data_IF_542179237011
#
_entry.id   IF_542179237011
#
_cell.length_a   1.000
_cell.length_b   1.000
_cell.length_c   1.000
_cell.angle_alpha   90.00
_cell.angle_beta   90.00
_cell.angle_gamma   90.00
#
_symmetry.space_group_name_H-M   'P 1'
#
loop_
_entity.id
_entity.type
_entity.pdbx_description
1 polymer ?
#
# COMPACT_ATOMS: atom_id res chain seq x y z
N UNK A 1 12.48 59.28 6.50
CA UNK A 1 11.84 58.04 6.32
C UNK A 1 12.83 57.05 5.49
N UNK A 2 12.49 55.89 5.93
CA UNK A 2 13.68 55.11 5.33
C UNK A 2 12.80 54.29 4.03
N UNK A 3 14.15 54.03 3.08
CA UNK A 3 13.45 53.65 1.60
C UNK A 3 12.46 52.64 1.79
N UNK A 4 13.31 51.59 2.43
CA UNK A 4 11.75 50.42 2.63
C UNK A 4 10.24 51.19 3.56
N UNK A 5 10.27 52.12 3.41
CA UNK A 5 9.14 52.54 4.46
C UNK A 5 8.37 53.31 3.21
N UNK A 6 9.20 54.04 2.33
CA UNK A 6 8.40 54.51 0.82
C UNK A 6 8.10 53.60 -0.46
N UNK A 7 8.40 52.45 -0.01
CA UNK A 7 8.11 51.53 -1.01
C UNK A 7 7.27 50.87 -0.80
N UNK A 8 7.23 50.47 0.73
CA UNK A 8 5.45 49.95 1.08
C UNK A 8 4.39 50.72 1.10
N UNK A 9 4.77 52.17 1.43
CA UNK A 9 3.55 53.37 1.46
C UNK A 9 3.71 53.58 0.05
N UNK A 10 3.91 53.18 -1.49
CA UNK A 10 3.75 53.51 -2.20
C UNK A 10 2.79 52.38 -2.82
N UNK A 11 3.40 51.05 -2.79
CA UNK A 11 2.39 49.93 -3.25
C UNK A 11 1.16 50.11 -2.80
N UNK A 12 0.96 49.78 -1.30
CA UNK A 12 -0.34 50.43 -0.73
C UNK A 12 -0.85 50.89 -1.11
N UNK A 13 -0.01 52.48 -1.60
CA UNK A 13 -1.27 53.26 -1.83
C UNK A 13 -1.75 53.40 -3.14
N UNK A 14 -1.04 52.52 -3.97
CA UNK A 14 -1.80 52.34 -5.65
C UNK A 14 -1.96 50.69 -5.28
N UNK A 15 -2.35 50.28 -4.65
CA UNK A 15 -3.17 49.10 -3.85
C UNK A 15 -4.47 49.64 -3.80
N UNK A 16 -4.08 50.60 -3.34
CA UNK A 16 -6.00 51.09 -2.40
C UNK A 16 -6.05 52.33 -3.78
N UNK A 17 -5.79 52.95 -4.37
CA UNK A 17 -6.41 53.36 -5.76
C UNK A 17 -7.30 52.85 -6.59
N UNK A 18 -7.11 51.52 -6.26
CA UNK A 18 -7.43 50.76 -7.96
C UNK A 18 -7.91 48.80 -7.01
N UNK A 19 -8.64 48.74 -6.52
CA UNK A 19 -8.70 47.63 -5.46
C UNK A 19 -9.55 46.40 -5.88
N UNK A 20 -10.39 46.92 -7.32
CA UNK A 20 -10.90 45.77 -8.34
C UNK A 20 -9.74 45.46 -9.09
N UNK A 21 -9.40 46.38 -9.47
CA UNK A 21 -8.08 45.79 -10.58
C UNK A 21 -6.77 44.81 -9.79
N UNK A 22 -6.47 44.73 -8.46
CA UNK A 22 -5.54 44.23 -8.40
C UNK A 22 -5.99 43.14 -7.59
N UNK A 23 -7.52 43.08 -7.44
CA UNK A 23 -8.74 41.87 -6.45
C UNK A 23 -9.19 41.17 -7.65
N UNK A 24 -8.99 41.46 -8.97
CA UNK A 24 -9.60 40.69 -10.41
C UNK A 24 -8.07 40.08 -10.67
N UNK A 25 -7.33 40.94 -10.94
CA UNK A 25 -5.69 40.30 -11.35
C UNK A 25 -5.75 38.91 -10.43
N UNK A 26 -5.40 38.90 -8.91
CA UNK A 26 -4.87 38.21 -8.10
C UNK A 26 -6.09 37.20 -7.97
N UNK A 27 -7.21 37.30 -8.23
CA UNK A 27 -8.52 36.36 -8.62
C UNK A 27 -7.97 35.00 -9.97
N UNK A 28 -7.51 36.07 -11.08
CA UNK A 28 -6.98 35.45 -12.21
C UNK A 28 -5.85 34.49 -12.37
N UNK A 29 -5.01 35.29 -11.38
CA UNK A 29 -3.24 34.17 -10.99
C UNK A 29 -3.79 33.21 -10.10
N UNK A 30 -4.92 32.78 -9.23
CA UNK A 30 -5.42 32.27 -8.58
C UNK A 30 -5.88 30.60 -9.35
N UNK A 31 -7.28 31.41 -9.97
CA UNK A 31 -7.50 30.21 -10.64
C UNK A 31 -6.55 29.57 -11.77
N UNK A 32 -5.43 30.28 -12.61
CA UNK A 32 -4.79 29.72 -13.22
C UNK A 32 -3.76 28.70 -12.48
N UNK A 33 -3.32 29.14 -11.54
CA UNK A 33 -2.51 28.11 -10.81
C UNK A 33 -3.14 26.73 -10.15
N UNK A 34 -4.33 27.21 -9.62
CA UNK A 34 -5.23 26.24 -9.14
C UNK A 34 -5.90 25.38 -10.61
N UNK A 35 -6.08 25.79 -11.71
CA UNK A 35 -6.32 24.87 -12.97
C UNK A 35 -4.85 23.80 -12.77
N UNK A 36 -3.59 23.73 -12.32
CA UNK A 36 -2.99 22.83 -12.38
C UNK A 36 -3.13 21.49 -11.79
N UNK A 37 -4.12 21.72 -10.87
CA UNK A 37 -4.22 20.85 -9.97
C UNK A 37 -5.17 19.51 -10.86
N UNK A 38 -5.68 20.11 -11.67
CA UNK A 38 -6.33 18.94 -12.28
C UNK A 38 -5.46 17.87 -12.94
N UNK A 39 -3.78 18.13 -13.50
CA UNK A 39 -2.94 16.77 -13.68
C UNK A 39 -2.42 16.38 -12.59
N UNK A 40 -2.77 16.57 -11.65
CA UNK A 40 -2.22 15.93 -10.41
C UNK A 40 -2.21 14.49 -10.20
N UNK A 41 -0.87 13.71 -10.75
CA UNK A 41 -0.85 12.26 -10.51
C UNK A 41 -0.65 11.61 -9.04
N UNK A 42 -1.36 11.02 -8.43
CA UNK A 42 -1.36 10.32 -7.16
C UNK A 42 -0.61 9.02 -7.18
N UNK A 43 0.65 9.17 -6.96
CA UNK A 43 1.48 7.76 -6.90
C UNK A 43 1.05 7.24 -5.49
N UNK A 44 -0.15 6.06 -5.61
CA UNK A 44 0.18 5.42 -4.18
C UNK A 44 0.82 4.14 -4.07
N UNK A 45 2.61 3.90 -4.01
CA UNK A 45 3.18 3.32 -3.93
C UNK A 45 3.69 4.10 -2.73
N UNK A 46 3.59 3.60 -1.71
CA UNK A 46 4.70 3.48 -0.11
C UNK A 46 5.63 3.95 -0.80
N UNK A 47 6.65 2.97 -1.28
CA UNK A 47 8.24 2.97 -1.96
C UNK A 47 8.34 4.39 -2.77
N UNK A 48 7.78 4.99 -2.93
CA UNK A 48 8.12 6.61 -3.87
C UNK A 48 7.87 7.48 -3.09
N UNK A 49 7.49 7.80 -1.97
CA UNK A 49 8.00 8.99 -1.12
C UNK A 49 9.00 8.53 -0.34
N UNK A 50 9.65 7.57 0.28
CA UNK A 50 10.98 7.56 1.02
C UNK A 50 12.04 6.75 0.56
N UNK A 51 12.12 6.63 -0.33
CA UNK A 51 13.56 5.59 -1.68
C UNK A 51 13.79 6.56 -2.89
N UNK A 52 15.23 7.84 -2.61
CA UNK A 52 15.14 8.25 -4.20
C UNK A 52 15.08 7.24 -5.43
N UNK A 53 14.44 7.88 -6.78
CA UNK A 53 14.59 7.08 -7.86
C UNK A 53 16.08 6.43 -8.18
N UNK A 54 16.92 7.32 -8.05
CA UNK A 54 17.63 6.97 -8.35
C UNK A 54 19.29 5.81 -7.23
N UNK A 55 18.79 5.48 -6.32
CA UNK A 55 18.41 5.20 -5.54
C UNK A 55 19.33 3.39 -6.08
N UNK A 56 20.18 2.62 -5.39
CA UNK A 56 20.69 1.81 -5.76
C UNK A 56 20.03 0.38 -5.28
N UNK A 57 18.85 0.37 -3.88
CA UNK A 57 18.00 -0.35 -3.66
C UNK A 57 17.03 -0.38 -4.76
N UNK A 58 16.85 0.78 -5.88
CA UNK A 58 15.40 0.16 -6.71
C UNK A 58 16.25 -0.19 -8.03
N UNK A 59 17.74 -0.04 -7.96
CA UNK A 59 18.14 -1.11 -9.05
C UNK A 59 17.89 -2.54 -8.78
N UNK A 60 18.33 -2.87 -8.11
CA UNK A 60 18.60 -4.16 -7.27
C UNK A 60 17.08 -4.79 -7.30
N UNK A 61 16.08 -3.99 -6.77
CA UNK A 61 14.21 -4.52 -7.12
C UNK A 61 14.02 -4.85 -8.45
N UNK A 62 14.71 -3.68 -9.07
CA UNK A 62 14.01 -3.76 -10.33
C UNK A 62 14.82 -4.93 -11.25
N UNK A 63 15.96 -5.51 -10.77
CA UNK A 63 16.58 -6.92 -11.55
C UNK A 63 15.96 -8.09 -10.63
N UNK A 64 15.44 -7.93 -9.11
CA UNK A 64 14.33 -9.07 -8.71
C UNK A 64 13.35 -8.92 -9.69
N UNK A 65 12.94 -7.75 -9.42
CA UNK A 65 11.19 -7.53 -10.44
C UNK A 65 11.36 -8.84 -11.75
N UNK A 66 12.46 -8.71 -12.15
CA UNK A 66 12.63 -8.89 -13.83
C UNK A 66 12.98 -10.27 -13.99
N UNK A 67 13.86 -10.46 -12.57
CA UNK A 67 14.38 -12.10 -12.69
C UNK A 67 12.84 -13.40 -12.28
N UNK A 68 12.21 -12.50 -11.43
CA UNK A 68 10.82 -13.07 -10.41
C UNK A 68 9.57 -12.92 -11.92
N UNK A 69 9.88 -12.49 -12.56
CA UNK A 69 8.84 -11.70 -14.15
C UNK A 69 7.28 -11.69 -13.60
N UNK A 70 7.91 -10.58 -12.16
CA UNK A 70 6.73 -10.09 -11.07
C UNK A 70 6.46 -8.79 -11.75
N UNK A 71 5.14 -8.24 -12.01
CA UNK A 71 4.41 -7.17 -12.53
C UNK A 71 4.48 -5.39 -11.20
N UNK A 72 4.68 -6.40 -9.63
CA UNK A 72 4.32 -5.44 -8.44
C UNK A 72 5.63 -5.48 -7.58
N UNK A 73 5.46 -4.68 -6.88
CA UNK A 73 6.81 -4.98 -5.22
C UNK A 73 5.84 -6.41 -5.00
N UNK A 74 6.75 -7.58 -4.33
CA UNK A 74 6.49 -8.23 -3.45
C UNK A 74 5.81 -7.71 -2.43
N UNK A 75 4.49 -8.13 -2.09
CA UNK A 75 3.67 -7.78 -1.19
C UNK A 75 3.55 -8.79 -0.14
N UNK A 76 3.55 -9.20 1.08
CA UNK A 76 3.76 -10.17 1.62
C UNK A 76 2.19 -9.71 2.56
N UNK A 77 1.16 -11.06 2.04
CA UNK A 77 -0.43 -10.87 3.26
C UNK A 77 0.12 -11.91 4.54
N UNK A 78 -0.02 -11.33 5.75
CA UNK A 78 0.75 -11.95 6.69
C UNK A 78 -0.56 -11.86 7.93
N UNK A 79 -0.79 -12.83 8.57
CA UNK A 79 -1.96 -13.21 9.19
C UNK A 79 -1.76 -13.18 10.85
N UNK A 80 -0.87 -12.48 11.82
CA UNK A 80 -0.78 -13.42 12.99
C UNK A 80 -2.39 -13.92 13.94
N UNK A 81 -1.84 -14.55 14.18
CA UNK A 81 -3.02 -15.10 15.01
C UNK A 81 -2.73 -15.07 16.78
N UNK A 82 -4.12 -15.23 17.56
CA UNK A 82 -3.53 -15.20 18.98
C UNK A 82 -4.98 -15.73 19.78
N UNK A 83 -4.42 -16.23 21.60
CA UNK A 83 -5.59 -17.01 21.49
C UNK A 83 -6.72 -16.01 22.25
N UNK A 84 -7.88 -16.51 22.29
CA UNK A 84 -8.71 -15.38 22.78
C UNK A 84 -8.61 -14.89 24.28
N UNK A 85 -7.97 -16.15 24.87
CA UNK A 85 -7.99 -15.77 26.42
C UNK A 85 -6.18 -15.67 26.58
N UNK A 86 -6.43 -14.34 27.49
CA UNK A 86 -5.01 -13.95 28.17
C UNK A 86 -3.65 -15.41 28.19
N UNK A 87 -3.18 -15.81 28.38
CA UNK A 87 -2.02 -16.87 28.80
C UNK A 87 -2.39 -17.91 28.27
N UNK A 88 -2.78 -18.43 27.83
CA UNK A 88 -3.14 -19.81 27.14
C UNK A 88 -1.63 -20.05 25.77
N UNK A 89 -1.73 -21.36 25.39
CA UNK A 89 -0.09 -21.79 25.07
C UNK A 89 -1.31 -22.05 23.43
N UNK A 90 -0.75 -20.84 22.55
CA UNK A 90 -0.49 -21.54 20.76
C UNK A 90 -0.69 -22.36 20.40
N UNK A 91 0.68 -22.84 20.91
CA UNK A 91 1.34 -24.37 20.63
C UNK A 91 0.51 -25.80 20.76
N UNK A 92 -0.47 -25.49 21.95
CA UNK A 92 -1.42 -27.08 22.00
C UNK A 92 -2.01 -27.44 20.70
N UNK A 93 -2.19 -28.54 20.70
CA UNK A 93 -2.41 -29.41 19.19
C UNK A 93 -4.35 -29.18 18.47
N UNK A 94 -4.80 -28.36 19.73
CA UNK A 94 -6.31 -28.01 19.18
C UNK A 94 -5.73 -26.69 18.46
N UNK A 95 -5.41 -25.54 19.07
CA UNK A 95 -4.99 -24.37 18.05
C UNK A 95 -4.21 -24.51 17.40
N UNK A 96 -3.11 -25.12 17.03
CA UNK A 96 -2.55 -25.39 15.90
C UNK A 96 -3.85 -26.30 14.65
N UNK A 97 -4.28 -27.32 15.27
CA UNK A 97 -5.02 -27.80 14.02
C UNK A 97 -5.90 -26.62 13.70
N UNK A 98 -6.74 -25.79 14.50
CA UNK A 98 -7.15 -24.44 14.04
C UNK A 98 -6.64 -23.27 13.37
N UNK A 99 -5.66 -23.21 13.44
CA UNK A 99 -4.75 -22.54 12.88
C UNK A 99 -4.17 -22.88 11.31
N UNK A 100 -3.79 -24.44 10.93
CA UNK A 100 -3.95 -24.50 9.77
C UNK A 100 -4.75 -24.69 9.05
N UNK A 101 -6.52 -25.04 10.06
CA UNK A 101 -7.33 -25.45 8.82
C UNK A 101 -7.79 -24.04 8.69
N UNK A 102 -7.52 -22.58 9.28
CA UNK A 102 -8.05 -21.69 8.94
C UNK A 102 -6.97 -21.17 7.85
N UNK A 103 -5.35 -21.34 7.81
CA UNK A 103 -4.64 -20.92 7.17
C UNK A 103 -5.06 -21.91 5.27
N UNK A 104 -5.25 -23.01 5.63
CA UNK A 104 -5.82 -24.13 4.20
C UNK A 104 -6.73 -23.57 3.96
N UNK A 105 -8.29 -22.81 4.64
CA UNK A 105 -9.08 -22.36 4.16
C UNK A 105 -8.94 -20.84 3.31
N UNK A 106 -8.27 -20.01 3.79
CA UNK A 106 -7.76 -18.69 3.17
C UNK A 106 -6.71 -19.10 2.05
N UNK A 107 -5.91 -20.33 2.07
CA UNK A 107 -5.13 -20.44 0.49
C UNK A 107 -5.95 -20.87 -0.18
N UNK A 108 -6.91 -22.11 -0.17
CA UNK A 108 -7.45 -22.96 -1.23
C UNK A 108 -9.07 -22.77 -1.06
N UNK A 109 -9.97 -22.54 0.01
CA UNK A 109 -11.39 -22.24 -0.12
C UNK A 109 -11.57 -20.80 -0.63
N UNK A 110 -10.88 -19.69 0.23
CA UNK A 110 -11.40 -18.22 0.14
C UNK A 110 -11.14 -17.33 -1.44
N UNK A 111 -12.30 -17.37 -2.10
CA UNK A 111 -12.54 -16.97 -3.10
C UNK A 111 -12.75 -15.24 -2.91
N UNK A 112 -11.99 -14.77 -4.31
CA UNK A 112 -12.06 -13.32 -4.58
C UNK A 112 -12.63 -13.03 -5.74
N UNK A 113 -13.63 -12.05 -5.91
CA UNK A 113 -14.17 -11.95 -7.39
C UNK A 113 -13.84 -10.49 -7.63
N UNK A 114 -13.10 -10.49 -8.97
CA UNK A 114 -12.60 -9.19 -9.63
C UNK A 114 -13.63 -9.06 -10.80
N UNK A 115 -14.40 -8.22 -10.47
CA UNK A 115 -15.08 -6.74 -11.56
C UNK A 115 -14.67 -6.52 -12.41
N UNK A 116 -14.32 -7.18 -13.81
CA UNK A 116 -13.34 -6.26 -14.68
C UNK A 116 -14.50 -5.57 -15.61
N UNK A 117 -14.44 -4.28 -14.79
CA UNK A 117 -15.21 -3.15 -16.33
C UNK A 117 -15.57 -3.24 -17.49
N UNK A 118 -14.54 -4.17 -18.45
CA UNK A 118 -14.56 -3.15 -19.62
C UNK A 118 -15.23 -5.12 -20.49
N UNK A 119 -15.23 -6.28 -19.52
CA UNK A 119 -15.74 -7.71 -20.68
C UNK A 119 -17.54 -8.48 -19.61
N UNK A 120 -17.46 -7.16 -18.51
CA UNK A 120 -18.97 -8.19 -17.63
C UNK A 120 -18.48 -9.57 -17.31
N UNK A 121 -17.53 -9.93 -17.02
CA UNK A 121 -16.96 -11.06 -16.70
C UNK A 121 -16.33 -10.81 -15.44
N UNK A 122 -16.66 -11.54 -14.64
CA UNK A 122 -16.24 -12.36 -12.87
C UNK A 122 -15.95 -12.64 -12.82
N UNK A 123 -14.00 -12.28 -12.86
CA UNK A 123 -13.36 -13.96 -12.53
C UNK A 123 -12.86 -14.11 -11.15
N UNK A 124 -13.84 -15.78 -10.92
CA UNK A 124 -13.13 -16.15 -9.74
C UNK A 124 -11.97 -16.76 -9.55
N UNK A 125 -10.95 -15.96 -8.38
CA UNK A 125 -9.50 -16.78 -8.21
C UNK A 125 -9.12 -16.92 -6.91
N UNK A 126 -8.58 -17.92 -6.36
CA UNK A 126 -8.08 -17.99 -4.64
C UNK A 126 -6.63 -17.44 -4.48
N UNK A 127 -6.34 -17.44 -3.50
CA UNK A 127 -5.03 -16.91 -3.36
C UNK A 127 -3.81 -17.88 -3.85
N UNK A 128 -4.57 -18.93 -3.85
CA UNK A 128 -3.31 -20.04 -4.60
C UNK A 128 -2.82 -19.98 -5.98
N UNK A 129 -3.94 -18.79 -6.91
CA UNK A 129 -3.65 -18.87 -7.81
C UNK A 129 -2.77 -17.56 -8.69
N UNK A 130 -2.66 -16.41 -7.26
CA UNK A 130 -1.98 -15.40 -7.26
C UNK A 130 -0.48 -15.61 -6.13
N UNK A 131 -0.60 -15.94 -5.62
CA UNK A 131 0.68 -16.29 -4.18
C UNK A 131 1.78 -16.43 -4.74
N UNK A 132 1.96 -16.92 -5.95
CA UNK A 132 3.65 -17.56 -6.44
C UNK A 132 4.45 -15.97 -6.69
N UNK A 133 5.47 -16.15 -6.21
CA UNK A 133 6.35 -17.62 -5.64
C UNK A 133 6.22 -17.90 -4.38
N UNK A 134 5.29 -17.36 -3.04
CA UNK A 134 5.36 -17.57 -1.79
C UNK A 134 4.28 -18.48 -1.14
N UNK A 135 3.26 -19.12 -2.12
CA UNK A 135 2.57 -20.35 -1.82
C UNK A 135 2.82 -21.26 -0.72
N UNK A 136 4.25 -21.57 -0.61
CA UNK A 136 4.30 -22.89 0.86
C UNK A 136 5.36 -22.34 1.52
N UNK A 137 5.37 -20.92 2.12
CA UNK A 137 5.80 -20.07 3.08
C UNK A 137 6.04 -20.69 4.62
N UNK A 138 4.44 -21.35 4.76
CA UNK A 138 4.15 -21.80 6.13
C UNK A 138 4.52 -23.19 6.44
N UNK A 139 5.01 -24.00 5.10
CA UNK A 139 5.21 -25.19 5.60
C UNK A 139 5.82 -26.14 6.26
N UNK A 140 6.43 -24.90 7.15
CA UNK A 140 7.25 -25.23 8.62
C UNK A 140 5.92 -25.74 9.65
N UNK A 141 5.35 -25.04 9.51
CA UNK A 141 4.16 -24.94 10.26
C UNK A 141 3.32 -26.50 9.95
N UNK A 142 2.85 -27.13 8.79
CA UNK A 142 2.63 -28.52 9.05
C UNK A 142 3.51 -29.09 9.73
N UNK A 143 4.67 -29.35 8.87
CA UNK A 143 5.52 -30.09 9.54
C UNK A 143 5.46 -30.00 11.06
N UNK A 144 5.95 -29.12 11.57
CA UNK A 144 5.81 -29.02 13.25
C UNK A 144 4.43 -29.87 13.67
N UNK A 145 3.36 -29.67 13.35
CA UNK A 145 2.29 -30.31 13.80
C UNK A 145 1.70 -31.59 13.36
N UNK A 146 2.41 -31.83 12.16
CA UNK A 146 2.74 -33.43 11.98
C UNK A 146 3.58 -34.31 13.13
N UNK A 147 4.80 -33.88 13.41
CA UNK A 147 5.86 -34.31 14.36
C UNK A 147 4.76 -34.29 16.12
N UNK A 148 3.95 -33.12 16.60
CA UNK A 148 3.70 -33.32 17.38
C UNK A 148 2.41 -34.43 17.78
N UNK A 149 1.61 -34.69 16.85
CA UNK A 149 0.66 -35.29 16.17
C UNK A 149 1.37 -36.85 16.62
N UNK A 150 2.74 -37.11 16.28
CA UNK A 150 3.28 -38.31 16.23
C UNK A 150 3.52 -38.28 17.14
N UNK A 151 4.12 -37.13 18.15
CA UNK A 151 4.60 -37.68 20.08
C UNK A 151 3.35 -38.19 20.79
N UNK A 152 2.29 -37.70 20.61
CA UNK A 152 1.15 -37.75 21.16
C UNK A 152 0.38 -39.17 21.14
N UNK A 153 0.69 -39.60 20.27
CA UNK A 153 0.48 -41.00 19.40
C UNK A 153 1.49 -42.55 20.04
N UNK A 154 2.46 -41.73 20.31
CA UNK A 154 3.46 -42.86 21.00
C UNK A 154 3.58 -42.85 22.29
#
# INVERSE_FOLDING_TARGET
MGPIRCLFHFCGYSISRWPFCFGLISLVVVIILSTGMVWIQIKDRIRDGYTPENSPSRLENEAMRRFWNSYGDPMKAQLMIRSKIAEQNMLSLQHLNEAIKLMNFLIWEFKCFENKKDQNLTKIFTYSDICSPYCEFNFGLELFVKIQKARFYM
#
